data_IF_840246519692
#
_entry.id   IF_840246519692
#
_cell.length_a   1.000
_cell.length_b   1.000
_cell.length_c   1.000
_cell.angle_alpha   90.00
_cell.angle_beta   90.00
_cell.angle_gamma   90.00
#
_symmetry.space_group_name_H-M   'P 1'
#
loop_
_entity.id
_entity.type
_entity.pdbx_description
1 polymer ?
#
# COMPACT_ATOMS: atom_id res chain seq x y z
N UNK A 1 -24.48 -4.53 0.85
CA UNK A 1 -23.55 -5.19 0.81
C UNK A 1 -23.28 -4.66 -1.11
N UNK A 2 -21.94 -4.77 -1.26
CA UNK A 2 -21.08 -4.41 -2.77
C UNK A 2 -21.32 -5.39 -3.17
N UNK A 3 -22.02 -5.49 -4.74
CA UNK A 3 -21.62 -7.39 -5.31
C UNK A 3 -20.53 -6.96 -6.48
N UNK A 4 -19.47 -7.30 -7.04
CA UNK A 4 -18.90 -6.47 -8.01
C UNK A 4 -19.70 -7.86 -9.32
N UNK A 5 -19.96 -7.01 -10.17
CA UNK A 5 -20.40 -7.39 -11.75
C UNK A 5 -19.24 -8.02 -12.37
N UNK A 6 -18.69 -9.14 -12.70
CA UNK A 6 -17.87 -9.27 -13.10
C UNK A 6 -18.15 -10.66 -14.15
N UNK A 7 -17.79 -10.78 -15.24
CA UNK A 7 -17.46 -12.38 -15.81
C UNK A 7 -16.26 -12.90 -16.37
N UNK A 8 -16.17 -14.24 -16.28
CA UNK A 8 -15.07 -15.21 -16.68
C UNK A 8 -14.52 -15.41 -17.58
N UNK A 9 -14.08 -14.16 -18.63
CA UNK A 9 -13.53 -14.90 -19.96
C UNK A 9 -12.89 -16.08 -20.34
N UNK A 10 -12.66 -16.59 -21.50
CA UNK A 10 -11.47 -17.71 -21.01
C UNK A 10 -10.34 -17.58 -20.90
N UNK A 11 -9.87 -15.85 -21.75
CA UNK A 11 -8.71 -15.22 -21.62
C UNK A 11 -8.40 -15.17 -19.84
N UNK A 12 -9.48 -14.37 -19.24
CA UNK A 12 -9.33 -14.37 -17.86
C UNK A 12 -9.11 -15.78 -17.00
N UNK A 13 -9.44 -16.53 -17.42
CA UNK A 13 -9.33 -18.17 -16.89
C UNK A 13 -8.11 -18.29 -17.10
N UNK A 14 -7.68 -18.13 -18.39
CA UNK A 14 -6.47 -18.41 -18.79
C UNK A 14 -5.26 -17.83 -17.98
N UNK A 15 -5.20 -16.41 -18.07
CA UNK A 15 -4.38 -15.70 -17.39
C UNK A 15 -4.01 -16.05 -15.88
N UNK A 16 -5.63 -16.60 -14.84
CA UNK A 16 -5.36 -17.21 -13.88
C UNK A 16 -4.83 -17.92 -13.37
N UNK A 17 -5.03 -19.43 -14.50
CA UNK A 17 -4.20 -20.49 -14.62
C UNK A 17 -3.00 -20.42 -14.44
N UNK A 18 -2.19 -19.26 -15.05
CA UNK A 18 -1.02 -19.07 -15.75
C UNK A 18 -0.23 -18.02 -14.18
N UNK A 19 -0.91 -17.61 -13.76
CA UNK A 19 -0.47 -16.35 -12.24
C UNK A 19 -0.55 -17.97 -11.37
N UNK A 20 -1.77 -19.02 -11.02
CA UNK A 20 -1.60 -20.01 -10.16
C UNK A 20 -0.30 -21.16 -10.20
N UNK A 21 -0.34 -21.38 -11.79
CA UNK A 21 1.04 -21.99 -12.44
C UNK A 21 2.62 -21.63 -11.55
N UNK A 22 2.56 -19.92 -11.87
CA UNK A 22 3.63 -19.19 -11.55
C UNK A 22 4.09 -18.99 -10.33
N UNK A 23 3.19 -19.06 -9.68
CA UNK A 23 2.90 -19.18 -7.89
C UNK A 23 3.19 -20.57 -7.66
N UNK A 24 2.80 -21.43 -8.24
CA UNK A 24 3.29 -23.24 -7.29
C UNK A 24 4.62 -22.91 -7.90
N UNK A 25 4.95 -22.60 -8.83
CA UNK A 25 6.47 -22.75 -9.37
C UNK A 25 7.58 -21.74 -8.32
N UNK A 26 7.44 -20.48 -8.10
CA UNK A 26 7.93 -19.82 -6.86
C UNK A 26 7.95 -20.44 -5.66
N UNK A 27 6.82 -21.58 -5.15
CA UNK A 27 6.80 -21.75 -4.00
C UNK A 27 7.71 -23.13 -3.64
N UNK A 28 8.02 -23.74 -5.18
CA UNK A 28 9.18 -25.01 -5.06
C UNK A 28 9.85 -24.67 -5.20
N UNK A 29 10.92 -23.17 -5.21
CA UNK A 29 11.88 -23.28 -5.51
C UNK A 29 12.62 -23.54 -4.20
N UNK A 30 14.16 -24.34 -4.28
CA UNK A 30 14.66 -24.82 -3.17
C UNK A 30 15.43 -23.22 -2.96
N UNK A 31 14.71 -22.36 -2.22
CA UNK A 31 15.46 -21.48 -1.20
C UNK A 31 15.68 -21.45 0.07
N UNK A 32 16.40 -20.95 0.65
CA UNK A 32 16.86 -21.04 1.80
C UNK A 32 16.12 -20.13 2.85
N UNK A 33 15.45 -20.48 4.05
CA UNK A 33 15.12 -19.34 4.89
C UNK A 33 16.08 -17.68 4.81
N UNK A 34 17.29 -18.04 4.81
CA UNK A 34 18.22 -16.86 4.67
C UNK A 34 17.46 -16.06 4.03
N UNK A 35 18.01 -16.50 2.15
CA UNK A 35 18.10 -15.77 1.36
C UNK A 35 16.42 -15.55 0.87
N UNK A 36 15.46 -16.36 1.44
CA UNK A 36 14.27 -15.99 1.38
C UNK A 36 13.94 -14.68 2.05
N UNK A 37 14.20 -13.76 3.78
CA UNK A 37 14.60 -12.96 4.20
C UNK A 37 15.38 -11.59 3.51
N UNK A 38 16.40 -12.15 3.16
CA UNK A 38 17.01 -10.86 2.20
C UNK A 38 16.58 -10.55 0.88
N UNK A 39 15.36 -11.40 0.27
CA UNK A 39 14.73 -11.05 -1.21
C UNK A 39 13.51 -10.36 -0.21
N UNK A 40 13.44 -10.56 0.88
CA UNK A 40 11.46 -9.48 1.11
C UNK A 40 12.13 -8.27 1.65
N UNK A 41 13.76 -8.12 2.14
CA UNK A 41 13.75 -6.94 2.95
C UNK A 41 13.99 -6.10 1.67
N UNK A 42 14.78 -7.16 0.57
CA UNK A 42 15.22 -5.74 -0.39
C UNK A 42 14.09 -5.94 -1.54
N UNK A 43 12.87 -5.95 -1.88
CA UNK A 43 11.70 -5.71 -1.98
C UNK A 43 10.60 -5.44 -1.30
N UNK A 44 10.79 -5.28 0.20
CA UNK A 44 10.20 -3.72 0.71
C UNK A 44 11.09 -2.43 0.21
N UNK A 45 11.97 -2.74 0.97
CA UNK A 45 12.74 -1.31 0.40
C UNK A 45 12.39 -0.75 -1.27
N UNK A 46 12.93 -1.46 -2.16
CA UNK A 46 12.71 -1.18 -3.70
C UNK A 46 11.18 -0.59 -3.62
N UNK A 47 9.91 -1.37 -2.69
CA UNK A 47 8.53 -1.46 -3.11
C UNK A 47 8.36 0.17 -2.05
N UNK A 48 8.96 0.59 -1.17
CA UNK A 48 8.80 1.92 -0.39
C UNK A 48 8.93 2.91 -1.09
N UNK A 49 10.40 2.79 -1.71
CA UNK A 49 11.18 4.04 -3.42
C UNK A 49 9.91 4.75 -4.07
N UNK A 50 9.63 3.45 -4.70
CA UNK A 50 8.82 3.74 -5.95
C UNK A 50 7.10 3.92 -5.22
N UNK A 51 6.89 3.18 -4.26
CA UNK A 51 5.21 3.53 -3.90
C UNK A 51 5.60 5.09 -3.58
N UNK A 52 6.57 5.75 -2.71
CA UNK A 52 6.58 7.15 -2.25
C UNK A 52 6.89 7.81 -3.55
N UNK A 53 7.63 7.44 -4.22
CA UNK A 53 8.25 8.18 -5.64
C UNK A 53 6.44 8.44 -5.91
N UNK A 54 5.42 7.69 -6.49
CA UNK A 54 4.27 7.90 -7.23
C UNK A 54 3.44 9.05 -6.28
N UNK A 55 3.90 9.63 -5.36
CA UNK A 55 3.34 10.74 -4.58
C UNK A 55 4.31 11.97 -4.29
N UNK A 56 5.21 11.31 -4.89
CA UNK A 56 6.14 12.84 -5.49
C UNK A 56 7.61 12.87 -4.66
N UNK A 57 8.26 11.73 -3.38
CA UNK A 57 9.17 11.63 -3.06
C UNK A 57 10.15 11.70 -4.46
N UNK A 58 11.31 12.46 -3.30
CA UNK A 58 12.78 12.98 -4.38
C UNK A 58 13.65 11.90 -3.64
N UNK A 59 13.57 11.40 -2.67
CA UNK A 59 15.05 10.54 -2.64
C UNK A 59 15.28 9.45 -3.51
N UNK A 60 16.35 8.78 -3.65
CA UNK A 60 16.73 7.65 -4.40
C UNK A 60 16.95 6.53 -3.91
N UNK A 61 16.86 5.55 -4.28
CA UNK A 61 16.52 4.46 -4.02
C UNK A 61 17.88 4.32 -2.73
N UNK A 62 18.89 4.39 -2.93
CA UNK A 62 19.85 4.51 -1.96
C UNK A 62 19.94 5.44 -0.69
N UNK A 63 19.45 6.57 -0.77
CA UNK A 63 18.72 7.35 0.24
C UNK A 63 17.71 7.28 0.76
N UNK A 64 16.43 6.07 0.34
CA UNK A 64 15.87 5.31 0.93
C UNK A 64 16.36 4.36 1.56
N UNK A 65 17.20 3.15 0.99
CA UNK A 65 18.18 2.14 1.72
C UNK A 65 18.31 2.92 3.29
N UNK A 66 18.81 4.05 3.12
CA UNK A 66 19.96 4.79 4.39
C UNK A 66 18.80 5.57 5.15
N UNK A 67 18.06 5.76 4.76
CA UNK A 67 17.18 6.19 6.21
C UNK A 67 16.02 5.38 6.93
N UNK A 68 16.09 3.91 6.02
CA UNK A 68 15.17 3.19 6.71
C UNK A 68 16.48 2.26 8.03
N UNK A 69 17.40 1.88 6.83
CA UNK A 69 18.33 0.75 7.72
C UNK A 69 19.49 1.81 8.72
N UNK A 70 19.52 2.82 8.41
CA UNK A 70 21.04 4.00 9.05
C UNK A 70 20.49 5.11 9.39
N UNK A 71 19.26 5.24 9.46
CA UNK A 71 18.34 6.42 10.21
C UNK A 71 19.50 7.82 9.04
N UNK A 72 19.69 7.40 7.80
CA UNK A 72 19.95 8.50 7.03
C UNK A 72 19.73 10.05 6.96
N UNK A 73 20.14 11.23 7.00
CA UNK A 73 19.17 12.32 7.18
C UNK A 73 19.75 13.13 5.74
N UNK A 74 19.09 13.66 5.30
CA UNK A 74 18.98 14.42 4.05
C UNK A 74 18.67 15.82 4.31
N UNK A 75 19.72 17.18 3.86
CA UNK A 75 19.31 18.35 4.15
C UNK A 75 18.30 18.74 3.30
N UNK A 76 17.20 19.66 3.41
CA UNK A 76 16.13 19.82 2.81
C UNK A 76 14.77 18.22 2.52
N UNK A 77 14.99 17.52 3.13
CA UNK A 77 14.47 16.44 2.36
C UNK A 77 13.22 15.76 3.75
N UNK A 78 13.20 16.55 4.92
CA UNK A 78 12.86 15.74 5.94
C UNK A 78 11.45 15.57 5.45
N UNK A 79 10.57 16.32 4.92
CA UNK A 79 9.33 15.11 4.70
C UNK A 79 9.32 14.13 3.91
N UNK A 80 9.95 14.08 2.62
CA UNK A 80 10.62 12.45 2.25
C UNK A 80 11.42 11.73 2.86
N UNK A 81 11.79 12.07 3.81
CA UNK A 81 12.42 11.18 4.83
C UNK A 81 11.47 10.11 5.75
N UNK A 82 10.24 11.56 6.41
CA UNK A 82 9.15 10.81 6.98
C UNK A 82 8.07 10.18 6.03
N UNK A 83 7.92 10.59 5.30
CA UNK A 83 6.96 10.07 4.40
C UNK A 83 7.80 8.33 4.05
N UNK A 84 9.01 8.13 3.52
CA UNK A 84 9.86 6.85 3.87
C UNK A 84 9.60 6.39 5.13
N UNK A 85 9.88 6.98 5.96
CA UNK A 85 9.88 5.98 7.50
C UNK A 85 8.62 5.81 7.68
N UNK A 86 7.58 6.64 7.33
CA UNK A 86 5.98 6.10 7.83
C UNK A 86 5.30 4.75 6.85
N UNK A 87 5.88 5.01 5.75
CA UNK A 87 5.20 4.02 4.77
C UNK A 87 5.98 2.80 5.30
N UNK A 88 7.21 2.74 5.35
CA UNK A 88 8.22 1.62 6.28
C UNK A 88 7.64 0.80 7.42
N UNK A 89 6.95 1.96 8.04
CA UNK A 89 6.38 1.67 9.41
C UNK A 89 5.04 0.73 9.57
N UNK A 90 4.58 0.88 8.07
CA UNK A 90 2.73 0.81 7.70
C UNK A 90 2.93 -0.97 7.25
N UNK A 91 4.02 -0.89 6.43
CA UNK A 91 4.37 -2.59 6.01
C UNK A 91 4.80 -3.12 7.06
N UNK A 92 5.51 -2.89 8.47
CA UNK A 92 6.14 -3.69 9.50
C UNK A 92 4.68 -4.22 9.90
N UNK A 93 3.39 -3.28 10.25
CA UNK A 93 2.37 -3.28 10.73
C UNK A 93 1.40 -4.34 9.81
N UNK A 94 1.42 -4.21 8.84
CA UNK A 94 0.66 -5.58 7.82
C UNK A 94 1.80 -7.05 8.09
N UNK A 95 2.67 -6.76 7.94
CA UNK A 95 3.56 -8.30 8.46
C UNK A 95 3.30 -8.98 9.50
N UNK A 96 3.16 -8.17 10.95
CA UNK A 96 1.99 -8.30 12.15
C UNK A 96 0.85 -8.83 11.83
N UNK A 97 0.30 -8.08 11.08
CA UNK A 97 -0.88 -8.81 10.95
C UNK A 97 -1.52 -9.86 10.27
N UNK A 98 -0.63 -10.29 9.32
CA UNK A 98 -0.22 -11.45 8.78
C UNK A 98 0.18 -12.39 9.31
N UNK A 99 0.94 -12.31 10.45
CA UNK A 99 1.87 -13.49 11.24
C UNK A 99 0.79 -13.93 12.75
N UNK A 100 -0.14 -12.44 12.74
CA UNK A 100 -0.98 -12.73 13.96
C UNK A 100 -2.35 -13.95 13.12
N UNK A 101 -2.36 -14.17 11.94
CA UNK A 101 -3.82 -14.62 11.08
C UNK A 101 -4.57 -14.09 11.23
N UNK A 102 -5.01 -12.90 11.60
CA UNK A 102 -5.96 -12.38 11.43
C UNK A 102 -6.89 -11.48 10.40
N UNK A 103 -8.14 -11.93 10.36
CA UNK A 103 -8.77 -10.89 9.33
C UNK A 103 -8.62 -9.69 9.32
N UNK A 104 -8.53 -9.12 7.97
CA UNK A 104 -8.68 -7.22 7.36
C UNK A 104 -9.90 -7.32 8.12
N UNK A 105 -9.90 -6.10 8.82
CA UNK A 105 -11.02 -4.90 9.44
C UNK A 105 -10.75 -3.90 8.68
N UNK A 106 -12.01 -2.86 9.29
CA UNK A 106 -11.84 -1.52 8.72
C UNK A 106 -10.88 -0.89 9.37
N UNK A 107 -10.71 -1.31 10.71
CA UNK A 107 -9.70 -0.43 11.53
C UNK A 107 -8.60 -0.83 11.12
N UNK A 108 -8.18 -1.73 10.52
CA UNK A 108 -6.99 -2.28 10.02
C UNK A 108 -6.49 -1.50 9.01
N UNK A 109 -7.16 -0.78 8.19
CA UNK A 109 -6.80 -0.07 7.03
C UNK A 109 -6.84 1.55 7.41
N UNK A 110 -7.62 1.88 8.56
CA UNK A 110 -7.80 3.15 9.04
C UNK A 110 -6.48 3.44 9.79
N UNK A 111 -5.73 2.28 10.73
CA UNK A 111 -4.34 2.34 11.22
C UNK A 111 -3.26 2.27 9.89
N UNK A 112 -3.69 1.67 9.31
CA UNK A 112 -2.64 1.67 8.00
C UNK A 112 -2.16 3.08 7.58
N UNK A 113 -3.35 3.66 7.29
CA UNK A 113 -3.89 5.60 7.22
C UNK A 113 -3.31 6.39 7.76
N UNK A 114 -3.04 6.02 9.33
CA UNK A 114 -2.48 6.83 10.17
C UNK A 114 -1.16 6.74 10.30
N UNK A 115 -0.39 5.47 10.20
CA UNK A 115 0.62 5.23 10.00
C UNK A 115 1.41 5.83 8.84
N UNK A 116 0.35 5.40 7.75
CA UNK A 116 1.10 6.36 6.10
C UNK A 116 1.15 8.21 7.02
N UNK A 117 0.01 8.61 6.96
CA UNK A 117 0.05 10.09 7.20
C UNK A 117 0.88 11.07 8.22
N UNK A 118 0.96 9.94 9.40
CA UNK A 118 1.75 10.33 10.39
C UNK A 118 2.48 9.59 11.52
N UNK A 119 3.30 8.48 11.23
CA UNK A 119 3.73 7.56 11.81
C UNK A 119 3.19 7.21 12.59
N UNK A 120 2.00 7.54 13.47
CA UNK A 120 1.23 6.32 14.65
C UNK A 120 0.47 5.76 13.93
N UNK A 121 0.41 4.45 14.77
CA UNK A 121 -0.48 2.76 14.88
C UNK A 121 -1.78 3.62 15.63
N UNK A 122 -2.16 4.52 15.01
CA UNK A 122 -3.78 5.35 15.52
C UNK A 122 -4.67 5.14 14.30
N UNK A 123 -6.12 4.47 14.29
CA UNK A 123 -7.03 4.82 13.38
C UNK A 123 -7.46 6.15 13.03
N UNK A 124 -6.91 6.58 11.76
CA UNK A 124 -7.75 7.85 11.44
C UNK A 124 -9.52 7.85 10.94
N UNK A 125 -10.38 8.65 11.02
CA UNK A 125 -12.02 8.71 10.88
C UNK A 125 -11.46 8.61 9.12
N UNK A 126 -12.83 8.29 8.68
CA UNK A 126 -12.81 8.76 7.57
C UNK A 126 -13.21 10.34 6.92
N UNK A 127 -12.90 10.71 5.56
CA UNK A 127 -13.39 11.97 5.29
C UNK A 127 -14.59 12.51 5.56
N UNK A 128 -14.72 13.96 6.34
CA UNK A 128 -16.24 14.50 6.53
C UNK A 128 -16.88 14.87 5.81
N UNK A 129 -15.95 15.99 5.12
CA UNK A 129 -16.58 15.96 3.51
C UNK A 129 -16.17 15.64 2.17
N UNK A 130 -16.88 16.12 1.37
CA UNK A 130 -16.92 15.94 -0.47
C UNK A 130 -15.62 16.20 -0.63
N UNK A 131 -15.46 14.57 -1.70
CA UNK A 131 -14.11 15.07 -2.07
C UNK A 131 -14.59 14.71 -3.68
N UNK A 132 -13.89 15.52 -4.63
CA UNK A 132 -14.03 15.65 -6.43
C UNK A 132 -12.59 15.77 -7.34
N UNK A 133 -12.61 14.92 -8.33
CA UNK A 133 -11.46 15.21 -9.10
C UNK A 133 -12.09 16.00 -10.32
N UNK A 134 -10.93 17.05 -10.70
CA UNK A 134 -11.11 18.06 -11.24
C UNK A 134 -9.98 17.90 -12.15
N UNK A 135 -10.29 18.10 -13.69
CA UNK A 135 -9.45 18.13 -14.95
C UNK A 135 -8.56 19.69 -14.58
N UNK A 136 -7.41 19.63 -14.02
CA UNK A 136 -6.37 20.95 -14.29
C UNK A 136 -6.87 21.95 -15.25
N UNK A 137 -6.85 21.65 -16.54
CA UNK A 137 -6.85 22.28 -17.36
C UNK A 137 -8.44 22.97 -17.95
N UNK A 138 -10.04 22.02 -17.91
CA UNK A 138 -10.54 22.66 -17.85
C UNK A 138 -11.63 23.36 -17.00
N UNK A 139 -10.99 22.61 -15.88
CA UNK A 139 -11.89 23.16 -14.48
C UNK A 139 -13.35 22.02 -14.07
N UNK A 140 -13.46 21.42 -15.03
CA UNK A 140 -14.53 20.28 -15.15
C UNK A 140 -14.53 19.25 -14.02
N UNK A 141 -15.20 18.93 -13.28
CA UNK A 141 -15.68 17.91 -12.89
C UNK A 141 -15.49 16.21 -13.42
N UNK A 142 -14.16 15.49 -13.71
CA UNK A 142 -13.69 14.64 -13.81
C UNK A 142 -14.70 12.97 -13.69
N UNK A 143 -14.67 13.43 -11.94
CA UNK A 143 -15.27 12.24 -11.21
C UNK A 143 -15.60 12.72 -9.61
N UNK A 144 -16.99 12.11 -9.40
CA UNK A 144 -17.47 12.55 -8.14
C UNK A 144 -17.39 10.54 -7.42
N UNK A 145 -16.48 11.02 -6.08
CA UNK A 145 -17.00 9.46 -5.57
C UNK A 145 -18.21 9.90 -4.59
N UNK A 146 -18.03 8.57 -3.83
CA UNK A 146 -19.18 8.31 -3.07
C UNK A 146 -19.55 9.65 -2.17
N UNK A 147 -20.70 10.03 -1.78
CA UNK A 147 -20.67 10.89 -0.14
C UNK A 147 -19.94 10.61 0.56
N UNK A 148 -19.39 11.26 1.48
CA UNK A 148 -18.66 11.13 2.78
C UNK A 148 -19.58 10.26 3.94
N UNK A 149 -20.95 10.48 3.68
CA UNK A 149 -21.75 9.25 4.90
C UNK A 149 -21.97 7.97 4.17
N UNK A 150 -21.81 7.98 2.85
CA UNK A 150 -21.70 6.48 2.75
C UNK A 150 -20.44 5.64 2.48
N UNK A 151 -19.06 6.25 3.02
CA UNK A 151 -17.88 5.76 2.95
C UNK A 151 -17.76 4.66 3.79
N UNK A 152 -18.02 4.73 4.96
CA UNK A 152 -18.32 3.70 5.96
C UNK A 152 -18.89 2.54 5.46
N UNK A 153 -20.69 2.52 5.30
CA UNK A 153 -21.08 1.30 5.07
C UNK A 153 -20.45 0.65 3.78
N UNK A 154 -20.10 1.25 2.91
CA UNK A 154 -18.98 1.08 1.45
C UNK A 154 -17.76 -0.22 1.84
N UNK A 155 -16.95 0.57 2.90
CA UNK A 155 -15.75 0.26 3.25
C UNK A 155 -15.77 -1.31 4.07
N UNK A 156 -17.16 -1.49 4.79
CA UNK A 156 -17.35 -2.94 5.27
C UNK A 156 -17.84 -4.14 4.93
N UNK A 157 -17.85 -3.53 3.64
CA UNK A 157 -18.14 -4.71 2.27
C UNK A 157 -16.90 -5.80 1.58
N UNK A 158 -15.24 -5.67 2.48
CA UNK A 158 -14.40 -5.77 1.98
C UNK A 158 -13.77 -7.27 2.78
#
# INVERSE_FOLDING_TARGET
>A
MFQPKFQISPRLSKALMEIEACRQAVADLPVTVKLMDSLRQSARLVSTHYSTQIEGNRLTQEQVHEVVLQGGIFPNRERDEQEVRNYYLALDYVDELIAAKGSLAERHVQTIHGLVMTGKAKPTPYRDGQNIIRDSASGGIVYMPPEARDVPPLSRCV
#
